data_IF_859847459583
#
_entry.id   IF_859847459583
#
_cell.length_a   1.000
_cell.length_b   1.000
_cell.length_c   1.000
_cell.angle_alpha   90.00
_cell.angle_beta   90.00
_cell.angle_gamma   90.00
#
_symmetry.space_group_name_H-M   'P 1'
#
loop_
_entity.id
_entity.type
_entity.pdbx_description
1 polymer ?
#
# COMPACT_ATOMS: atom_id res chain seq x y z
N UNK A 1 5.01 -19.62 -8.76
CA UNK A 1 6.08 -19.70 -9.50
C UNK A 1 5.96 -21.62 -9.86
N UNK A 2 5.78 -22.01 -10.97
CA UNK A 2 5.81 -23.84 -10.35
C UNK A 2 6.43 -23.94 -12.10
N UNK A 3 7.40 -24.94 -12.40
CA UNK A 3 7.60 -25.97 -13.69
C UNK A 3 6.61 -26.47 -14.06
N UNK A 4 6.28 -25.90 -15.48
CA UNK A 4 5.37 -26.74 -16.25
C UNK A 4 6.25 -27.38 -17.75
N UNK A 5 5.74 -28.28 -17.92
CA UNK A 5 6.40 -28.86 -19.50
C UNK A 5 5.15 -28.90 -20.30
N UNK A 6 5.24 -27.82 -21.15
CA UNK A 6 3.95 -27.53 -22.29
C UNK A 6 4.64 -28.40 -23.25
N UNK A 7 3.18 -29.08 -23.74
CA UNK A 7 3.36 -30.54 -24.93
C UNK A 7 2.87 -30.16 -25.63
N UNK A 8 1.40 -30.15 -26.40
CA UNK A 8 0.91 -29.43 -27.25
C UNK A 8 -0.45 -28.35 -26.85
N UNK A 9 -0.57 -27.53 -28.05
CA UNK A 9 -1.65 -26.54 -28.13
C UNK A 9 -3.05 -27.26 -28.38
N UNK A 10 -4.23 -26.88 -27.51
CA UNK A 10 -5.38 -27.15 -28.22
C UNK A 10 -5.92 -25.57 -28.26
N UNK A 11 -7.35 -25.91 -29.04
CA UNK A 11 -7.98 -25.05 -29.47
C UNK A 11 -8.40 -24.05 -27.98
N UNK A 12 -8.41 -24.80 -26.88
CA UNK A 12 -9.01 -24.00 -25.32
C UNK A 12 -8.42 -24.30 -24.33
N UNK A 13 -7.17 -24.81 -24.54
CA UNK A 13 -6.28 -25.11 -23.63
C UNK A 13 -4.52 -25.96 -23.94
N UNK A 14 -3.43 -25.96 -22.91
CA UNK A 14 -2.56 -26.38 -23.34
C UNK A 14 -2.04 -27.60 -22.84
N UNK A 15 -2.31 -28.38 -22.96
CA UNK A 15 -1.82 -29.70 -22.37
C UNK A 15 -0.46 -29.59 -22.18
N UNK A 16 0.11 -29.52 -20.50
CA UNK A 16 1.17 -29.51 -19.72
C UNK A 16 1.48 -30.74 -18.75
N UNK A 17 3.02 -30.70 -18.42
CA UNK A 17 3.10 -31.65 -17.25
C UNK A 17 3.66 -31.17 -15.83
N UNK A 18 3.24 -31.29 -15.22
CA UNK A 18 4.39 -31.01 -13.85
C UNK A 18 4.29 -32.41 -13.44
N UNK A 19 6.11 -32.12 -12.30
CA UNK A 19 6.21 -33.25 -11.92
C UNK A 19 5.27 -34.44 -11.85
N UNK A 20 5.48 -34.78 -13.51
CA UNK A 20 5.66 -36.05 -14.35
C UNK A 20 3.78 -36.25 -14.29
N UNK A 21 2.82 -35.38 -13.65
CA UNK A 21 1.43 -35.96 -13.91
C UNK A 21 1.16 -35.10 -15.14
N UNK A 22 -0.17 -34.94 -15.94
CA UNK A 22 -0.86 -34.29 -16.87
C UNK A 22 -1.72 -33.29 -16.29
N UNK A 23 -1.23 -32.40 -16.76
CA UNK A 23 -2.90 -30.57 -16.29
C UNK A 23 -2.67 -30.16 -17.30
N UNK A 24 -4.19 -29.60 -17.53
CA UNK A 24 -4.27 -28.49 -18.67
C UNK A 24 -4.07 -26.95 -18.21
N UNK A 25 -3.43 -26.26 -19.00
CA UNK A 25 -3.46 -24.82 -18.60
C UNK A 25 -4.59 -24.01 -19.59
N UNK A 26 -5.66 -23.08 -19.52
CA UNK A 26 -6.53 -22.78 -20.10
C UNK A 26 -5.93 -21.33 -21.08
N UNK A 27 -6.23 -21.65 -22.36
CA UNK A 27 -5.87 -20.65 -23.18
C UNK A 27 -7.20 -19.41 -23.27
N UNK A 28 -5.95 -18.71 -22.68
CA UNK A 28 -6.92 -16.86 -22.96
C UNK A 28 -5.79 -16.19 -22.79
N UNK A 29 -6.56 -14.89 -22.67
CA UNK A 29 -5.46 -13.19 -23.12
C UNK A 29 -4.42 -13.68 -22.79
N UNK A 30 -3.68 -14.41 -21.51
CA UNK A 30 -2.44 -13.98 -21.11
C UNK A 30 -1.55 -15.28 -21.33
N UNK A 31 -2.59 -16.21 -21.83
CA UNK A 31 -1.38 -17.42 -22.41
C UNK A 31 -1.77 -17.82 -23.87
N UNK A 32 -2.23 -17.15 -24.92
CA UNK A 32 -1.87 -17.60 -26.10
C UNK A 32 -0.86 -17.03 -27.12
N UNK A 33 -0.29 -16.76 -26.74
CA UNK A 33 1.37 -16.27 -26.85
C UNK A 33 2.43 -17.56 -26.28
N UNK A 34 1.79 -18.18 -26.06
CA UNK A 34 3.13 -19.23 -24.66
C UNK A 34 3.20 -20.11 -25.97
N UNK A 35 4.63 -20.57 -26.11
CA UNK A 35 5.63 -21.26 -26.65
C UNK A 35 5.14 -22.66 -26.01
N UNK A 36 5.68 -23.78 -26.93
CA UNK A 36 6.07 -25.22 -26.93
C UNK A 36 7.11 -25.46 -25.91
N UNK A 37 6.81 -26.30 -24.44
CA UNK A 37 8.67 -26.43 -23.83
C UNK A 37 8.32 -26.05 -22.30
N UNK A 38 9.61 -26.29 -22.22
CA UNK A 38 9.25 -26.39 -20.34
C UNK A 38 9.69 -24.54 -19.78
N UNK A 39 8.82 -24.39 -19.27
CA UNK A 39 8.27 -22.89 -18.97
C UNK A 39 7.91 -22.83 -16.96
N UNK A 40 8.55 -21.72 -16.49
CA UNK A 40 8.42 -21.58 -15.25
C UNK A 40 7.28 -20.30 -14.78
N UNK A 41 6.06 -20.74 -14.37
CA UNK A 41 4.56 -19.94 -14.88
C UNK A 41 4.17 -19.67 -13.55
N UNK A 42 3.08 -18.79 -13.60
CA UNK A 42 2.34 -17.45 -12.44
C UNK A 42 0.68 -18.54 -12.55
N UNK A 43 0.71 -19.21 -12.36
CA UNK A 43 -1.05 -20.05 -12.33
C UNK A 43 -1.53 -20.04 -11.12
N UNK A 44 -2.62 -20.10 -11.49
CA UNK A 44 -4.07 -20.35 -10.19
C UNK A 44 -4.43 -22.01 -10.79
N UNK A 45 -4.96 -22.77 -9.73
CA UNK A 45 -5.24 -24.01 -9.73
C UNK A 45 -7.04 -23.39 -9.90
N UNK A 46 -7.27 -23.94 -10.62
CA UNK A 46 -9.04 -23.40 -11.08
C UNK A 46 -9.47 -24.82 -11.55
N UNK A 47 -9.12 -25.86 -10.78
CA UNK A 47 -10.08 -27.04 -10.50
C UNK A 47 -10.63 -27.05 -9.82
N UNK A 48 -12.42 -26.80 -10.05
CA UNK A 48 -13.03 -27.16 -8.99
C UNK A 48 -13.65 -28.43 -9.65
N UNK A 49 -13.14 -29.71 -8.31
CA UNK A 49 -13.34 -30.79 -7.81
C UNK A 49 -15.15 -30.90 -7.98
N UNK A 50 -15.51 -30.07 -7.64
CA UNK A 50 -17.42 -30.55 -7.94
C UNK A 50 -17.95 -30.02 -9.48
N UNK A 51 -17.37 -29.87 -10.22
CA UNK A 51 -17.85 -29.05 -11.59
C UNK A 51 -17.40 -29.44 -12.70
N UNK A 52 -16.05 -30.25 -12.78
CA UNK A 52 -15.67 -30.73 -13.57
C UNK A 52 -15.14 -32.02 -14.19
N UNK A 53 -15.67 -32.77 -12.77
CA UNK A 53 -15.40 -34.02 -12.78
C UNK A 53 -13.57 -35.27 -13.31
N UNK A 54 -13.18 -34.18 -13.63
CA UNK A 54 -11.68 -34.35 -14.11
C UNK A 54 -10.74 -34.36 -12.65
N UNK A 55 -10.06 -35.51 -12.88
CA UNK A 55 -8.85 -36.04 -11.79
C UNK A 55 -7.33 -35.09 -12.39
N UNK A 56 -7.53 -34.43 -13.64
CA UNK A 56 -6.44 -33.49 -14.11
C UNK A 56 -6.91 -32.09 -13.42
N UNK A 57 -5.38 -31.88 -13.14
CA UNK A 57 -6.10 -30.26 -12.51
C UNK A 57 -5.52 -28.72 -13.86
N UNK A 58 -6.59 -28.12 -13.58
CA UNK A 58 -6.79 -27.41 -14.56
C UNK A 58 -6.05 -25.46 -13.82
N UNK A 59 -5.16 -25.15 -14.73
CA UNK A 59 -4.61 -24.24 -14.25
C UNK A 59 -4.73 -22.93 -15.16
N UNK A 60 -4.56 -21.88 -14.67
CA UNK A 60 -4.77 -19.91 -15.15
C UNK A 60 -3.36 -19.57 -15.14
N UNK A 61 -2.99 -18.90 -16.40
CA UNK A 61 -1.96 -18.55 -16.20
C UNK A 61 -2.65 -16.18 -15.84
N UNK A 62 -2.06 -16.56 -14.47
CA UNK A 62 -2.17 -14.77 -13.45
C UNK A 62 -2.05 -13.87 -14.63
N UNK A 63 -0.93 -14.10 -15.13
CA UNK A 63 -0.21 -12.96 -15.83
C UNK A 63 -0.11 -13.42 -17.29
N UNK A 64 0.35 -12.68 -18.01
CA UNK A 64 0.57 -12.64 -19.85
C UNK A 64 2.13 -13.30 -19.75
N UNK A 65 2.03 -14.61 -20.61
CA UNK A 65 3.03 -14.57 -20.80
C UNK A 65 4.90 -14.06 -20.74
N UNK A 66 4.61 -13.22 -21.54
CA UNK A 66 5.70 -11.94 -21.81
C UNK A 66 6.02 -11.58 -20.49
N UNK A 67 5.25 -11.72 -19.70
CA UNK A 67 5.43 -11.41 -18.00
C UNK A 67 6.11 -12.33 -17.25
N UNK A 68 6.12 -13.41 -17.69
CA UNK A 68 6.12 -14.68 -16.98
C UNK A 68 7.57 -14.62 -16.19
N UNK A 69 8.76 -13.87 -16.91
CA UNK A 69 10.25 -13.72 -16.24
C UNK A 69 10.40 -12.13 -15.60
N UNK A 70 9.21 -11.59 -15.31
CA UNK A 70 9.57 -10.16 -14.98
C UNK A 70 8.93 -10.06 -13.52
N UNK A 71 9.10 -11.17 -12.72
CA UNK A 71 8.56 -11.21 -11.43
C UNK A 71 10.14 -10.74 -10.58
N UNK A 72 10.36 -9.66 -11.06
CA UNK A 72 11.16 -8.32 -10.24
C UNK A 72 10.40 -8.14 -9.46
N UNK A 73 11.31 -7.82 -8.18
CA UNK A 73 10.05 -7.66 -7.04
C UNK A 73 10.85 -6.36 -6.85
N UNK A 74 10.33 -4.88 -6.81
CA UNK A 74 10.28 -4.10 -6.33
C UNK A 74 9.92 -4.16 -4.95
N UNK A 75 10.95 -3.38 -3.80
CA UNK A 75 10.81 -2.93 -2.60
C UNK A 75 10.76 -1.75 -2.31
N UNK A 76 9.68 -0.97 -1.56
CA UNK A 76 9.49 -0.03 -0.81
C UNK A 76 10.04 0.42 0.44
N UNK A 77 11.01 1.40 1.26
CA UNK A 77 11.38 1.37 2.51
C UNK A 77 9.75 2.07 3.05
N UNK A 78 9.24 1.85 4.15
CA UNK A 78 8.69 2.80 4.78
C UNK A 78 9.19 3.84 4.87
N UNK A 79 8.73 4.95 4.95
CA UNK A 79 9.18 6.31 5.19
C UNK A 79 9.14 6.61 6.77
N UNK A 80 9.92 6.88 7.86
CA UNK A 80 9.90 6.75 8.98
C UNK A 80 8.10 6.90 9.73
N UNK A 81 7.70 8.30 9.03
CA UNK A 81 6.36 8.21 9.47
C UNK A 81 5.36 7.34 8.47
N UNK A 82 4.22 7.00 9.61
CA UNK A 82 3.11 6.28 9.21
C UNK A 82 2.40 6.83 8.74
N UNK A 83 1.91 6.79 7.20
CA UNK A 83 0.73 7.68 6.68
C UNK A 83 -0.33 6.01 6.63
N UNK A 84 -1.40 6.79 6.85
CA UNK A 84 -2.32 5.40 6.58
C UNK A 84 -3.08 5.44 4.98
N UNK A 85 -3.21 6.79 4.48
CA UNK A 85 -3.39 7.06 3.13
C UNK A 85 -2.43 6.14 2.23
N UNK A 86 -1.02 6.26 2.56
CA UNK A 86 -0.11 5.80 1.76
C UNK A 86 -0.33 4.36 1.62
N UNK A 87 -0.77 3.23 2.80
CA UNK A 87 -0.53 1.87 3.13
C UNK A 87 -1.95 1.59 2.36
N UNK A 88 -3.12 2.48 2.68
CA UNK A 88 -4.20 1.81 1.93
C UNK A 88 -3.92 1.55 0.31
N UNK A 89 -3.12 2.51 -0.18
CA UNK A 89 -2.69 2.38 -1.27
C UNK A 89 -1.47 1.47 -2.18
N UNK A 90 -0.74 1.46 -0.85
CA UNK A 90 0.34 -0.02 -1.12
C UNK A 90 -0.47 -1.25 -1.41
N UNK A 91 -1.53 -1.45 -0.33
CA UNK A 91 -2.69 -2.51 -0.18
C UNK A 91 -3.44 -2.44 -1.71
N UNK A 92 -3.88 -1.77 -2.18
CA UNK A 92 -4.29 -1.71 -3.56
C UNK A 92 -3.50 -1.43 -4.88
N UNK A 93 -1.98 -1.29 -4.59
CA UNK A 93 -1.05 -2.27 -5.45
C UNK A 93 -0.81 -3.78 -5.38
N UNK A 94 -1.33 -4.34 -4.59
CA UNK A 94 -0.68 -5.55 -4.08
C UNK A 94 0.42 -5.90 -3.68
N UNK A 95 0.71 -4.48 -2.55
CA UNK A 95 1.66 -4.88 -1.59
C UNK A 95 2.00 -5.51 -0.39
N UNK A 96 2.70 -6.20 -0.17
CA UNK A 96 2.80 -7.08 1.42
C UNK A 96 3.73 -6.18 2.10
N UNK A 97 3.63 -6.14 3.13
CA UNK A 97 4.20 -5.76 4.60
C UNK A 97 5.74 -6.87 4.76
N UNK A 98 6.74 -6.76 4.62
CA UNK A 98 7.91 -8.10 5.06
C UNK A 98 8.74 -7.34 6.05
N UNK A 99 7.85 -8.03 7.19
CA UNK A 99 8.55 -7.33 9.12
C UNK A 99 9.83 -7.64 9.35
N UNK A 100 10.57 -8.03 8.71
CA UNK A 100 11.56 -8.86 8.70
C UNK A 100 12.90 -7.31 8.23
N UNK A 101 12.46 -6.96 6.85
CA UNK A 101 13.22 -5.95 6.30
C UNK A 101 11.84 -4.49 6.77
N UNK A 102 11.22 -4.75 7.42
CA UNK A 102 10.61 -3.15 7.43
C UNK A 102 10.39 -2.64 6.28
N UNK A 103 9.89 -3.20 4.85
CA UNK A 103 9.42 -2.74 3.72
C UNK A 103 8.27 -3.29 3.51
N UNK A 104 7.70 -2.38 2.52
CA UNK A 104 6.84 -3.16 1.50
C UNK A 104 7.54 -3.94 0.33
N UNK A 105 6.71 -5.36 -0.53
CA UNK A 105 6.89 -5.76 -1.45
C UNK A 105 6.67 -6.11 -2.23
N UNK A 106 6.57 -5.51 -3.62
CA UNK A 106 5.28 -5.59 -4.87
C UNK A 106 5.92 -6.01 -6.00
N UNK A 107 4.95 -6.42 -6.84
CA UNK A 107 5.30 -6.71 -8.03
C UNK A 107 5.77 -5.66 -9.12
N UNK A 108 7.25 -6.21 -9.60
CA UNK A 108 8.16 -5.18 -10.34
C UNK A 108 6.59 -4.49 -11.76
N UNK A 109 5.32 -5.16 -12.07
CA UNK A 109 4.41 -4.64 -12.54
C UNK A 109 3.82 -3.24 -12.48
N UNK A 110 3.86 -2.73 -10.69
CA UNK A 110 3.78 -1.86 -10.86
C UNK A 110 4.80 -0.73 -9.98
N UNK A 111 6.07 -0.95 -10.43
CA UNK A 111 7.19 0.11 -10.00
C UNK A 111 7.07 1.22 -10.16
N UNK A 112 6.38 1.44 -11.29
CA UNK A 112 6.27 3.06 -11.71
C UNK A 112 5.63 3.55 -10.98
N UNK A 113 4.72 3.09 -10.46
CA UNK A 113 3.31 4.00 -9.47
C UNK A 113 3.93 3.38 -8.14
N UNK A 114 4.55 2.57 -7.66
CA UNK A 114 5.41 2.63 -6.64
C UNK A 114 6.23 3.57 -6.21
N UNK A 115 7.24 3.74 -7.21
CA UNK A 115 8.19 4.89 -7.72
C UNK A 115 7.63 6.16 -7.24
N UNK A 116 6.84 6.32 -8.28
CA UNK A 116 6.18 8.15 -7.99
C UNK A 116 5.24 8.14 -6.93
N UNK A 117 5.11 6.80 -6.22
CA UNK A 117 4.71 7.12 -4.80
C UNK A 117 5.45 7.45 -3.80
N UNK A 118 6.62 6.62 -4.05
CA UNK A 118 7.66 7.30 -3.30
C UNK A 118 7.82 8.02 -3.08
N UNK A 119 8.49 8.52 -4.33
CA UNK A 119 8.86 10.23 -4.71
C UNK A 119 7.79 11.45 -4.07
N UNK A 120 7.06 10.98 -3.95
CA UNK A 120 5.63 11.48 -3.35
C UNK A 120 6.02 11.89 -1.66
N UNK A 121 6.33 10.59 -0.71
CA UNK A 121 6.32 10.55 0.43
C UNK A 121 7.38 10.79 0.53
N UNK A 122 8.74 10.49 0.10
CA UNK A 122 10.61 11.31 0.40
C UNK A 122 10.50 12.54 -0.42
N UNK A 123 9.60 13.49 -0.56
CA UNK A 123 9.52 14.65 -0.79
C UNK A 123 10.16 15.67 0.31
N UNK A 124 10.73 16.84 -0.15
CA UNK A 124 11.03 17.63 0.92
C UNK A 124 9.93 18.03 2.11
N UNK A 125 9.98 17.56 3.23
CA UNK A 125 9.47 18.11 4.35
C UNK A 125 8.90 19.34 4.84
N UNK A 126 7.91 19.82 5.03
CA UNK A 126 7.49 21.23 5.31
C UNK A 126 6.91 20.68 6.74
N UNK A 127 6.68 21.90 7.40
CA UNK A 127 5.91 22.03 8.83
C UNK A 127 4.72 23.01 8.51
N UNK A 128 3.93 21.65 8.24
CA UNK A 128 2.37 22.57 8.74
C UNK A 128 1.26 22.75 9.79
N UNK A 129 0.81 23.56 9.99
CA UNK A 129 0.17 24.32 11.23
C UNK A 129 -1.18 24.16 10.85
N UNK A 130 -2.32 23.21 11.28
CA UNK A 130 -3.44 23.13 11.20
C UNK A 130 -4.34 23.86 12.11
N UNK A 131 -5.10 24.92 11.46
CA UNK A 131 -6.28 25.38 13.12
C UNK A 131 -7.32 25.17 12.48
N UNK A 132 -7.43 24.30 13.44
CA UNK A 132 -9.62 23.66 13.29
C UNK A 132 -10.50 25.21 13.74
N UNK A 133 -11.35 25.69 12.98
CA UNK A 133 -12.46 26.69 12.88
C UNK A 133 -13.23 25.89 13.63
N UNK A 134 -13.11 24.45 13.69
CA UNK A 134 -14.66 23.88 14.05
C UNK A 134 -14.26 23.10 15.01
N UNK A 135 -15.42 22.42 15.96
CA UNK A 135 -14.72 21.03 16.65
C UNK A 135 -15.05 20.55 15.48
N UNK A 136 -14.46 19.13 15.33
CA UNK A 136 -14.18 18.09 14.67
C UNK A 136 -14.25 16.78 15.41
N UNK A 137 -14.97 16.08 15.33
CA UNK A 137 -15.20 14.71 15.79
C UNK A 137 -15.14 13.15 14.64
N UNK A 138 -14.03 12.66 14.81
CA UNK A 138 -14.07 11.21 14.18
C UNK A 138 -14.26 10.27 15.04
N UNK A 139 -15.13 9.42 14.43
CA UNK A 139 -15.46 8.31 14.93
C UNK A 139 -15.07 6.85 14.26
N UNK A 140 -14.92 6.06 14.68
CA UNK A 140 -14.46 4.42 13.97
C UNK A 140 -13.68 4.10 13.66
N UNK A 141 -12.48 5.67 13.35
CA UNK A 141 -11.25 5.89 12.81
C UNK A 141 -10.37 6.75 13.37
N UNK A 142 -9.21 6.46 12.98
CA UNK A 142 -8.58 7.54 13.68
C UNK A 142 -8.55 8.84 12.90
N UNK A 143 -8.24 9.71 13.86
CA UNK A 143 -7.86 11.24 13.49
C UNK A 143 -6.88 11.32 12.68
N UNK A 144 -6.62 11.82 11.43
CA UNK A 144 -5.74 12.36 10.50
C UNK A 144 -5.67 13.50 9.93
N UNK A 145 -4.19 13.84 9.77
CA UNK A 145 -4.15 15.17 8.72
C UNK A 145 -2.91 14.82 7.66
N UNK A 146 -3.32 14.85 6.52
CA UNK A 146 -2.25 14.48 5.44
C UNK A 146 -2.23 13.19 5.25
N UNK A 147 -3.31 12.11 6.32
CA UNK A 147 -3.10 10.97 6.16
C UNK A 147 -2.26 10.34 7.06
N UNK A 148 -1.06 11.36 8.39
CA UNK A 148 -0.88 11.11 8.98
C UNK A 148 -1.57 11.23 10.02
N UNK A 149 -1.46 9.91 11.04
CA UNK A 149 -2.32 9.90 12.66
C UNK A 149 -2.06 11.14 13.56
N UNK A 150 -2.25 12.04 13.87
CA UNK A 150 -2.70 12.85 15.10
C UNK A 150 -2.03 12.22 16.22
N UNK A 151 -2.93 10.97 16.57
CA UNK A 151 -2.83 10.26 18.13
C UNK A 151 -2.58 9.11 17.89
N UNK A 152 -1.43 8.21 18.11
CA UNK A 152 -0.76 7.07 18.63
C UNK A 152 -1.69 6.10 19.47
N UNK A 153 -2.41 7.07 20.59
CA UNK A 153 -2.66 6.14 21.28
C UNK A 153 -3.48 6.62 22.94
N UNK A 154 -3.56 6.30 23.72
CA UNK A 154 -4.08 6.97 25.22
C UNK A 154 -2.66 6.46 26.12
N UNK A 155 -2.36 7.50 27.20
CA UNK A 155 -1.45 6.94 28.41
C UNK A 155 -2.63 6.50 29.16
N UNK A 156 -1.73 5.52 30.39
CA UNK A 156 -2.36 4.92 31.68
C UNK A 156 -3.58 6.46 32.39
N UNK A 157 -3.70 8.01 32.29
CA UNK A 157 -4.27 8.84 32.48
C UNK A 157 -4.86 8.89 31.77
N UNK A 158 -5.40 8.79 29.97
CA UNK A 158 -6.59 8.00 29.44
C UNK A 158 -6.29 10.13 28.48
N UNK A 159 -5.21 10.41 28.49
CA UNK A 159 -4.37 11.81 27.89
C UNK A 159 -3.94 11.07 26.41
N UNK A 160 -4.40 11.69 25.45
CA UNK A 160 -3.64 11.01 24.15
C UNK A 160 -2.50 11.64 24.35
N UNK A 161 -1.21 10.76 23.16
CA UNK A 161 -0.14 10.29 22.73
C UNK A 161 -0.15 10.59 21.56
N UNK A 162 0.65 12.21 21.25
CA UNK A 162 0.14 12.05 20.18
C UNK A 162 1.66 11.54 18.91
N UNK A 163 1.58 11.88 17.75
CA UNK A 163 2.43 10.88 17.21
C UNK A 163 3.69 11.36 16.60
N UNK A 164 4.45 10.60 16.71
CA UNK A 164 6.23 11.21 15.95
C UNK A 164 5.98 12.71 15.26
N UNK A 165 6.78 13.92 15.69
CA UNK A 165 6.69 14.37 14.62
C UNK A 165 5.47 15.39 14.82
N UNK A 166 4.12 15.08 15.85
CA UNK A 166 2.95 16.21 16.00
C UNK A 166 2.88 16.68 16.94
N UNK A 167 2.65 18.17 16.76
CA UNK A 167 2.70 18.79 18.05
C UNK A 167 1.56 19.96 18.33
N UNK A 168 0.70 19.44 19.35
CA UNK A 168 -0.52 20.33 19.84
C UNK A 168 0.19 21.93 20.21
N UNK A 169 -0.18 23.15 19.59
CA UNK A 169 0.24 24.21 19.84
C UNK A 169 -0.71 25.06 20.72
N UNK A 170 -1.89 24.86 20.16
CA UNK A 170 -3.31 25.22 21.38
C UNK A 170 -4.18 24.39 20.86
N UNK A 171 -4.76 24.46 22.03
CA UNK A 171 -6.49 24.30 22.22
C UNK A 171 -6.41 23.03 22.79
N UNK A 172 -7.06 21.95 22.47
CA UNK A 172 -7.38 20.00 23.27
C UNK A 172 -7.09 19.25 22.06
N UNK A 173 -7.19 18.03 22.40
CA UNK A 173 -7.48 17.09 21.79
C UNK A 173 -8.13 16.11 22.86
N UNK A 174 -9.38 15.66 22.46
CA UNK A 174 -9.60 14.37 23.67
C UNK A 174 -9.68 13.26 22.35
N UNK A 175 -9.53 12.14 23.12
CA UNK A 175 -9.23 10.86 22.71
C UNK A 175 -9.81 9.91 23.65
N UNK A 176 -11.18 9.20 23.15
CA UNK A 176 -11.88 8.25 23.82
C UNK A 176 -11.97 7.10 22.82
N UNK A 177 -12.19 6.02 23.16
CA UNK A 177 -12.13 4.47 22.88
C UNK A 177 -13.25 4.71 21.46
N UNK A 178 -12.39 4.22 19.79
CA UNK A 178 -13.16 4.73 18.95
C UNK A 178 -13.80 6.38 18.53
N UNK A 179 -13.44 7.14 19.34
CA UNK A 179 -13.94 8.47 18.78
C UNK A 179 -12.71 9.80 18.97
N UNK A 180 -12.28 9.80 18.23
CA UNK A 180 -11.37 11.41 18.53
C UNK A 180 -11.85 12.69 18.25
N UNK A 181 -11.61 13.49 18.63
CA UNK A 181 -12.07 14.87 18.63
C UNK A 181 -11.14 16.20 18.83
N UNK A 182 -10.92 16.81 17.99
CA UNK A 182 -10.11 18.39 18.17
C UNK A 182 -10.87 19.53 18.40
N UNK A 183 -10.84 20.23 19.44
CA UNK A 183 -11.86 21.17 19.88
C UNK A 183 -11.82 22.01 18.74
N UNK A 184 -12.36 23.36 18.53
CA UNK A 184 -12.15 24.61 17.82
C UNK A 184 -11.27 25.34 18.44
N UNK A 185 -10.44 26.31 17.12
CA UNK A 185 -9.51 26.81 18.17
C UNK A 185 -7.95 26.27 18.56
N UNK A 186 -8.04 24.60 18.04
CA UNK A 186 -7.22 23.86 18.54
C UNK A 186 -6.42 24.00 17.04
N UNK A 187 -4.56 24.26 17.58
CA UNK A 187 -3.65 24.01 16.30
C UNK A 187 -2.13 22.94 16.24
N UNK A 188 -2.81 22.45 15.53
CA UNK A 188 -1.92 21.19 15.37
C UNK A 188 -0.54 21.17 14.60
N UNK A 189 0.50 21.25 14.60
CA UNK A 189 1.65 21.14 13.76
C UNK A 189 2.15 19.92 13.35
N UNK A 190 2.58 19.25 12.12
CA UNK A 190 3.28 18.23 11.46
C UNK A 190 3.90 18.47 10.72
N UNK A 191 4.94 17.35 10.57
CA UNK A 191 5.74 17.50 8.97
C UNK A 191 5.08 16.53 7.91
N UNK A 192 5.12 17.34 7.11
CA UNK A 192 4.65 17.08 6.02
C UNK A 192 5.09 16.89 4.61
N UNK A 193 5.35 15.60 3.62
CA UNK A 193 5.90 15.99 2.31
C UNK A 193 5.00 16.80 1.72
N UNK A 194 5.88 17.73 0.82
CA UNK A 194 5.56 18.95 0.04
C UNK A 194 4.61 18.47 -1.16
N UNK A 195 4.87 17.18 -1.81
CA UNK A 195 3.89 16.53 -2.97
C UNK A 195 2.87 16.16 -2.06
N UNK A 196 2.73 15.72 -1.19
CA UNK A 196 1.96 15.35 -0.47
C UNK A 196 0.57 16.67 0.01
N UNK A 197 0.79 18.05 0.33
CA UNK A 197 0.21 18.74 0.47
C UNK A 197 -0.65 20.07 -1.45
N UNK A 198 -0.25 19.19 -2.06
CA UNK A 198 -0.71 19.62 -4.16
C UNK A 198 -1.75 18.54 -3.68
N UNK A 199 -1.73 17.27 -3.45
CA UNK A 199 -2.57 16.12 -3.46
C UNK A 199 -3.96 15.94 -2.88
N UNK A 200 -4.91 16.05 -3.38
CA UNK A 200 -6.42 16.40 -3.12
C UNK A 200 -6.41 14.33 -2.48
N UNK A 201 -5.98 13.24 -2.56
CA UNK A 201 -6.19 12.44 -1.55
C UNK A 201 -5.25 12.19 -0.85
N UNK A 202 -4.47 13.16 -0.44
CA UNK A 202 -3.75 12.76 1.13
C UNK A 202 -4.92 13.97 1.54
N UNK A 203 -5.98 15.05 1.58
CA UNK A 203 -6.26 15.66 2.33
C UNK A 203 -7.51 15.37 2.47
N UNK A 204 -7.74 15.09 4.03
CA UNK A 204 -8.99 15.53 4.79
C UNK A 204 -9.70 16.41 4.31
N UNK A 205 -11.38 16.68 4.37
CA UNK A 205 -12.02 17.20 4.07
C UNK A 205 -12.16 17.86 5.45
N UNK A 206 -11.61 18.04 6.61
CA UNK A 206 -11.75 19.19 7.76
C UNK A 206 -12.06 20.33 7.49
N UNK A 207 -12.60 21.18 8.53
CA UNK A 207 -12.82 22.72 8.89
C UNK A 207 -12.37 23.27 9.74
N UNK A 208 -10.44 23.44 8.12
CA UNK A 208 -9.59 23.81 9.16
C UNK A 208 -8.82 24.48 8.26
N UNK A 209 -8.39 25.55 8.40
CA UNK A 209 -6.97 26.86 7.91
C UNK A 209 -5.43 26.13 8.12
N UNK A 210 -4.88 25.90 6.92
CA UNK A 210 -3.66 25.14 6.57
C UNK A 210 -2.16 26.28 6.41
N UNK A 211 -1.81 26.67 7.52
CA UNK A 211 -0.99 27.63 7.20
C UNK A 211 0.93 26.83 7.04
N UNK A 212 1.54 27.02 6.10
CA UNK A 212 2.86 26.62 5.40
C UNK A 212 3.69 27.10 6.39
N UNK A 213 4.69 26.87 7.10
CA UNK A 213 6.01 27.43 7.53
C UNK A 213 7.08 26.60 6.76
N UNK A 214 7.99 27.13 6.39
CA UNK A 214 9.36 26.49 5.29
C UNK A 214 10.01 26.11 7.22
N UNK A 215 10.73 24.91 7.47
CA UNK A 215 11.77 25.18 8.05
C UNK A 215 12.50 23.51 7.57
N UNK A 216 13.87 24.07 7.34
CA UNK A 216 14.48 22.66 7.09
C UNK A 216 15.08 22.21 7.67
N UNK A 217 14.74 20.14 7.75
CA UNK A 217 15.32 19.76 8.57
C UNK A 217 16.55 20.19 8.84
N UNK A 218 16.59 20.27 10.96
CA UNK A 218 18.29 19.92 10.99
C UNK A 218 19.12 18.91 10.68
N UNK A 219 19.98 19.28 10.06
CA UNK A 219 20.83 18.28 9.62
C UNK A 219 21.93 17.18 10.54
N UNK A 220 21.23 16.07 10.66
CA UNK A 220 21.68 15.23 11.74
C UNK A 220 23.28 15.13 11.43
N UNK A 221 24.41 15.85 10.17
CA UNK A 221 25.40 15.75 10.59
C UNK A 221 25.93 16.35 11.50
N UNK A 222 25.81 16.59 12.68
CA UNK A 222 26.41 17.70 13.97
C UNK A 222 25.80 16.76 15.15
N UNK A 223 26.55 15.36 15.48
CA UNK A 223 26.56 14.84 16.56
C UNK A 223 27.61 13.81 16.48
#
# INVERSE_FOLDING_TARGET
MQDFDVIEKHSDYFLARKKGMHCKIVVDDFSQSMPIGRHRLHVEEVSDRYTHHSREGIFRLTLPFAQQGSIDICTMRASGQYNLRAQKRFLQLGGKWEPVLGEWVFSASVEDKVNALSEQLNSQLYWVTCLFTETVTVMGEPLTLFGFPVVKGLNKKLNPILEYEVTLKQGEIAQMPGKAMVLAGSAIRLAVPQALLDNSFFHEDFLCVVELSKRKKPDKRKK
#
